data_IF_223914511352
#
_entry.id   IF_223914511352
#
_cell.length_a   1.000
_cell.length_b   1.000
_cell.length_c   1.000
_cell.angle_alpha   90.00
_cell.angle_beta   90.00
_cell.angle_gamma   90.00
#
_symmetry.space_group_name_H-M   'P 1'
#
loop_
_entity.id
_entity.type
_entity.pdbx_description
1 polymer ?
#
# COMPACT_ATOMS: atom_id res chain seq x y z
N UNK A 1 -4.36 -4.70 27.92
CA UNK A 1 -2.77 -4.26 28.10
C UNK A 1 -2.69 -3.81 26.23
N UNK A 2 -2.12 -2.85 25.83
CA UNK A 2 -1.94 -2.56 24.44
C UNK A 2 -0.25 -3.23 24.57
N UNK A 3 -0.86 -4.33 23.07
CA UNK A 3 0.49 -4.96 22.76
C UNK A 3 0.77 -4.46 21.18
N UNK A 4 1.95 -4.30 21.13
CA UNK A 4 2.83 -3.23 20.47
C UNK A 4 2.02 -3.97 18.73
N UNK A 5 1.89 -3.15 17.89
CA UNK A 5 1.98 -3.61 16.75
C UNK A 5 3.38 -4.10 16.09
N UNK A 6 3.62 -5.49 15.80
CA UNK A 6 4.85 -5.82 15.27
C UNK A 6 4.83 -5.40 13.89
N UNK A 7 6.25 -4.84 13.65
CA UNK A 7 7.02 -4.65 12.38
C UNK A 7 7.04 -5.73 11.32
N UNK A 8 6.67 -6.10 10.33
CA UNK A 8 6.22 -7.05 9.72
C UNK A 8 7.05 -7.30 8.78
N UNK A 9 7.91 -6.01 8.14
CA UNK A 9 8.60 -5.66 7.15
C UNK A 9 8.65 -4.20 6.56
N UNK A 10 8.49 -3.74 5.16
CA UNK A 10 8.71 -2.59 4.71
C UNK A 10 8.06 -2.29 3.28
N UNK A 11 7.30 -1.89 3.49
CA UNK A 11 7.02 -0.88 1.94
C UNK A 11 8.26 0.27 1.79
N UNK A 12 8.66 -0.46 0.18
CA UNK A 12 9.43 0.39 -0.23
C UNK A 12 8.88 1.14 -1.63
N UNK A 13 8.59 2.35 -1.87
CA UNK A 13 7.84 3.14 -3.31
C UNK A 13 9.25 3.80 -4.52
N UNK A 14 8.67 3.46 -4.97
CA UNK A 14 9.81 3.84 -6.51
C UNK A 14 10.81 4.92 -6.35
N UNK A 15 10.17 6.17 -5.47
CA UNK A 15 10.69 7.16 -5.47
C UNK A 15 11.71 7.19 -4.10
N UNK A 16 12.14 5.99 -3.53
CA UNK A 16 13.02 5.40 -2.61
C UNK A 16 12.16 5.79 -1.09
N UNK A 17 10.86 6.34 -1.33
CA UNK A 17 10.29 6.49 0.13
C UNK A 17 10.51 4.99 0.39
N UNK A 18 10.34 4.97 2.22
CA UNK A 18 10.05 3.36 2.79
C UNK A 18 9.11 3.66 4.06
N UNK A 19 8.29 3.01 3.87
CA UNK A 19 7.40 2.56 5.41
C UNK A 19 7.43 1.39 6.25
N UNK A 20 7.36 1.58 7.20
CA UNK A 20 7.54 0.21 8.09
C UNK A 20 6.03 -0.81 8.13
N UNK A 21 5.90 -1.71 7.68
CA UNK A 21 5.13 -2.18 7.54
C UNK A 21 4.17 -2.71 9.02
N UNK A 22 3.42 -1.38 10.11
CA UNK A 22 3.39 -1.79 11.33
C UNK A 22 2.46 -1.00 11.44
N UNK A 23 1.41 -1.56 11.58
CA UNK A 23 -0.03 -1.07 11.19
C UNK A 23 -0.85 -0.23 10.13
N UNK A 24 -1.49 0.71 9.79
CA UNK A 24 -1.73 0.87 8.41
C UNK A 24 -1.34 2.02 7.97
N UNK A 25 -1.25 1.90 6.50
CA UNK A 25 -0.48 3.00 6.28
C UNK A 25 -1.72 3.22 4.71
N UNK A 26 -2.14 4.80 4.40
CA UNK A 26 -3.05 4.92 3.50
C UNK A 26 -2.46 5.58 2.50
N UNK A 27 -1.90 5.41 1.59
CA UNK A 27 -1.40 5.65 -0.03
C UNK A 27 -1.92 6.61 -0.81
N UNK A 28 -1.52 7.42 -1.56
CA UNK A 28 -2.23 8.16 -2.56
C UNK A 28 -1.86 9.45 -3.00
N UNK A 29 -2.00 10.59 -3.53
CA UNK A 29 -1.44 11.79 -4.15
C UNK A 29 -1.66 13.04 -2.83
N UNK A 30 -2.58 12.70 -2.17
CA UNK A 30 -2.82 13.14 -0.75
C UNK A 30 -3.55 12.59 -0.04
N UNK A 31 -3.01 11.86 0.66
CA UNK A 31 -3.45 10.34 1.69
C UNK A 31 -4.04 11.59 2.43
N UNK A 32 -5.46 10.63 3.34
CA UNK A 32 -5.90 11.33 4.97
C UNK A 32 -6.19 9.99 5.68
N UNK A 33 -5.57 10.18 7.12
CA UNK A 33 -5.42 9.22 7.85
C UNK A 33 -6.73 9.77 8.81
N UNK A 34 -7.51 10.43 8.72
CA UNK A 34 -8.21 10.90 9.56
C UNK A 34 -8.26 10.80 11.00
N UNK A 35 -6.26 10.91 11.36
CA UNK A 35 -6.38 11.79 12.47
C UNK A 35 -6.57 10.14 13.44
N UNK A 36 -6.37 9.15 12.88
CA UNK A 36 -6.42 7.81 13.77
C UNK A 36 -5.38 7.23 13.97
N UNK A 37 -4.91 6.86 15.41
CA UNK A 37 -4.04 6.20 15.92
C UNK A 37 -3.43 4.91 14.78
N UNK A 38 -2.12 5.07 15.06
CA UNK A 38 -1.34 3.51 14.13
C UNK A 38 -2.05 3.43 12.52
N UNK A 39 -2.79 4.69 12.10
CA UNK A 39 -2.71 4.60 10.46
C UNK A 39 -1.57 5.88 10.37
N UNK A 40 -0.79 5.18 9.46
CA UNK A 40 0.04 6.63 8.77
C UNK A 40 0.11 6.93 7.23
N UNK A 41 0.57 7.65 6.83
CA UNK A 41 0.29 8.19 5.10
C UNK A 41 1.65 8.16 4.93
N UNK A 42 1.52 7.64 3.21
CA UNK A 42 2.29 7.35 2.57
C UNK A 42 2.20 8.06 0.57
N UNK A 43 2.82 9.21 1.16
CA UNK A 43 2.31 10.28 -0.15
C UNK A 43 2.96 10.46 -1.41
N UNK A 44 2.36 10.04 -2.61
CA UNK A 44 3.18 9.70 -4.01
C UNK A 44 3.30 11.34 -4.83
N UNK A 45 4.19 11.65 -5.71
CA UNK A 45 4.07 12.76 -6.23
C UNK A 45 3.08 13.10 -6.42
N UNK A 46 3.37 14.60 -6.57
CA UNK A 46 2.03 15.47 -6.45
C UNK A 46 1.41 15.29 -8.21
N UNK A 47 2.73 15.43 -9.24
CA UNK A 47 2.31 15.39 -10.87
C UNK A 47 1.67 13.91 -10.92
N UNK A 48 1.86 12.96 -10.11
CA UNK A 48 1.46 11.75 -10.74
C UNK A 48 -0.22 11.47 -11.39
N UNK A 49 -0.72 12.17 -11.77
CA UNK A 49 -2.29 12.88 -12.10
C UNK A 49 -3.33 11.20 -11.87
N UNK A 50 -2.14 10.34 -12.18
CA UNK A 50 -2.98 9.24 -12.25
C UNK A 50 -3.17 8.26 -11.00
N UNK A 51 -2.27 8.80 -10.20
CA UNK A 51 -2.92 8.10 -8.68
C UNK A 51 -3.73 9.04 -7.56
N UNK A 52 -4.74 8.40 -7.96
CA UNK A 52 -6.21 9.13 -6.74
C UNK A 52 -5.28 9.54 -5.70
N UNK A 53 -5.65 10.97 -5.43
CA UNK A 53 -5.40 11.43 -3.78
C UNK A 53 -5.52 10.58 -2.58
N UNK A 54 -6.75 9.78 -2.50
CA UNK A 54 -6.54 8.57 -1.58
C UNK A 54 -6.58 7.13 -2.45
N UNK A 55 -5.53 6.55 -2.78
CA UNK A 55 -5.87 4.97 -3.76
C UNK A 55 -5.88 3.99 -2.91
N UNK A 56 -5.03 3.70 -2.47
CA UNK A 56 -4.59 2.20 -1.65
C UNK A 56 -4.58 2.49 -0.18
N UNK A 57 -5.17 1.46 0.32
CA UNK A 57 -4.96 0.57 1.80
C UNK A 57 -3.74 -0.22 1.93
N UNK A 58 -3.00 -0.38 3.03
CA UNK A 58 -2.26 -1.39 3.01
C UNK A 58 -2.39 -1.47 4.46
N UNK A 59 -3.28 -2.23 5.01
CA UNK A 59 -3.87 -2.88 6.30
C UNK A 59 -2.81 -3.84 6.94
N UNK A 60 -2.37 -3.89 8.39
CA UNK A 60 -1.77 -5.05 8.76
C UNK A 60 -2.85 -5.52 10.29
N UNK A 61 -3.22 -6.93 9.92
CA UNK A 61 -4.23 -7.27 10.56
C UNK A 61 -3.29 -8.69 11.39
N UNK A 62 -3.15 -8.44 12.78
CA UNK A 62 -1.61 -9.37 13.25
C UNK A 62 -0.26 -9.40 12.62
N UNK A 63 -0.21 -10.89 11.90
CA UNK A 63 0.68 -11.03 11.28
C UNK A 63 0.90 -10.82 9.78
N UNK A 64 -0.87 -11.12 9.24
CA UNK A 64 -0.81 -10.71 7.72
C UNK A 64 -0.91 -8.99 7.49
N UNK A 65 -0.21 -8.86 5.86
CA UNK A 65 -0.64 -8.01 5.49
C UNK A 65 -1.17 -7.71 3.88
N UNK A 66 -2.29 -6.95 4.22
CA UNK A 66 -3.60 -6.82 2.62
C UNK A 66 -3.19 -5.45 2.19
N UNK A 67 -4.00 -5.10 0.88
CA UNK A 67 -4.14 -4.20 0.36
C UNK A 67 -5.17 -4.19 -0.01
N UNK A 68 -5.88 -3.36 -0.06
CA UNK A 68 -6.83 -3.02 -0.74
C UNK A 68 -6.73 -1.64 -1.70
N UNK A 69 -7.09 -1.25 -2.59
CA UNK A 69 -7.59 -0.43 -3.79
C UNK A 69 -8.82 0.41 -3.18
N UNK A 70 -8.95 1.44 -3.05
CA UNK A 70 -9.97 2.39 -2.32
C UNK A 70 -10.97 2.71 -3.28
N UNK A 71 -10.72 2.31 -4.67
CA UNK A 71 -11.95 3.07 -5.85
C UNK A 71 -10.73 4.02 -6.59
N UNK A 72 -9.89 3.58 -7.19
CA UNK A 72 -8.65 4.46 -7.73
C UNK A 72 -9.36 4.68 -9.15
N UNK A 73 -9.12 6.12 -9.89
CA UNK A 73 -8.87 6.14 -11.23
C UNK A 73 -8.74 5.34 -12.08
N UNK A 74 -7.60 5.05 -12.27
CA UNK A 74 -7.12 3.77 -12.78
C UNK A 74 -6.74 2.61 -12.45
N UNK A 75 -7.69 2.25 -11.47
CA UNK A 75 -7.12 0.66 -10.68
C UNK A 75 -5.49 1.27 -10.08
N UNK A 76 -5.32 -0.74 -10.03
CA UNK A 76 -4.07 -1.00 -8.91
C UNK A 76 -3.77 -2.47 -9.39
N UNK A 77 -2.71 -2.67 -10.20
CA UNK A 77 -1.66 -3.91 -10.61
C UNK A 77 -1.10 -4.57 -8.79
N UNK A 78 -1.65 -5.74 -8.89
CA UNK A 78 -0.88 -6.47 -8.29
C UNK A 78 0.13 -7.65 -8.64
N UNK A 79 2.11 -7.46 -8.82
CA UNK A 79 2.70 -8.50 -9.63
C UNK A 79 3.00 -9.31 -8.33
N UNK A 80 2.66 -10.55 -8.40
CA UNK A 80 3.17 -11.41 -6.91
C UNK A 80 4.73 -11.73 -7.47
N UNK A 81 5.65 -12.61 -6.25
CA UNK A 81 6.92 -12.46 -6.52
C UNK A 81 7.25 -14.26 -7.64
N UNK A 82 6.35 -14.59 -7.87
CA UNK A 82 6.07 -15.65 -8.44
C UNK A 82 5.86 -14.87 -10.69
N UNK A 83 6.03 -13.79 -11.02
CA UNK A 83 5.52 -13.42 -11.93
C UNK A 83 3.76 -13.41 -12.19
N UNK A 84 3.23 -13.49 -11.13
CA UNK A 84 1.89 -13.52 -12.17
C UNK A 84 1.17 -12.08 -11.74
N UNK A 85 0.23 -11.88 -12.27
CA UNK A 85 -0.63 -10.65 -12.36
C UNK A 85 -1.66 -11.02 -12.19
N UNK A 86 -2.29 -9.71 -11.45
CA UNK A 86 -3.90 -9.61 -10.69
C UNK A 86 -4.61 -8.22 -10.45
N UNK A 87 -4.80 -7.61 -11.50
CA UNK A 87 -6.14 -6.23 -10.89
C UNK A 87 -6.46 -6.50 -10.09
N UNK A 88 -6.49 -5.34 -9.14
CA UNK A 88 -7.22 -4.97 -7.85
C UNK A 88 -8.28 -5.02 -7.95
N UNK A 89 -9.55 -5.58 -7.74
CA UNK A 89 -10.92 -5.44 -7.50
C UNK A 89 -10.91 -4.07 -6.45
N UNK A 90 -11.29 -2.58 -6.49
CA UNK A 90 -11.61 -1.67 -5.70
C UNK A 90 -12.39 -2.21 -4.91
N UNK A 91 -12.39 -1.92 -2.95
CA UNK A 91 -12.86 -2.45 -2.11
C UNK A 91 -12.47 -3.87 -1.68
N UNK A 92 -12.08 -4.49 -2.13
CA UNK A 92 -11.64 -5.79 -1.68
C UNK A 92 -9.60 -6.45 -1.64
N UNK A 93 -9.67 -6.40 -0.23
CA UNK A 93 -8.79 -6.90 0.26
C UNK A 93 -7.55 -8.12 -0.50
N UNK A 94 -6.63 -7.93 -0.29
CA UNK A 94 -5.74 -9.21 -1.37
C UNK A 94 -4.16 -9.31 -0.60
N UNK A 95 -4.11 -10.28 0.07
CA UNK A 95 -3.04 -10.27 1.08
C UNK A 95 -1.73 -10.49 0.08
N UNK A 96 -0.72 -9.69 0.65
CA UNK A 96 0.59 -9.57 0.11
C UNK A 96 1.30 -10.31 0.65
N UNK A 97 2.47 -10.52 0.01
CA UNK A 97 3.89 -11.15 0.61
C UNK A 97 4.88 -10.66 0.42
N UNK A 98 6.66 -10.36 1.06
CA UNK A 98 7.59 -10.11 1.01
C UNK A 98 7.82 -10.87 -0.43
N UNK A 99 8.21 -9.47 -2.05
CA UNK A 99 8.64 -9.45 -3.07
C UNK A 99 7.50 -9.13 -4.21
N UNK A 100 6.39 -9.09 -3.91
CA UNK A 100 5.23 -8.73 -4.32
C UNK A 100 4.93 -6.90 -4.33
N UNK A 101 4.72 -6.37 -5.39
CA UNK A 101 4.49 -5.31 -6.36
C UNK A 101 3.76 -4.33 -6.71
N UNK A 102 3.34 -3.57 -5.93
CA UNK A 102 2.22 -2.98 -6.59
C UNK A 102 2.24 -2.23 -7.57
N UNK A 103 1.35 -1.65 -8.85
CA UNK A 103 1.64 -0.91 -9.84
C UNK A 103 0.36 0.05 -9.43
N UNK A 104 0.64 1.74 -9.11
CA UNK A 104 -0.59 2.52 -9.10
C UNK A 104 -0.45 3.42 -10.21
N UNK A 105 0.64 3.78 -11.08
CA UNK A 105 1.19 4.19 -11.94
C UNK A 105 2.26 3.71 -12.69
N UNK A 106 2.08 3.87 -13.90
CA UNK A 106 3.79 2.78 -14.72
C UNK A 106 5.07 3.33 -13.81
N UNK A 107 5.23 4.57 -13.57
CA UNK A 107 6.50 5.23 -13.11
C UNK A 107 6.26 5.02 -11.17
N UNK A 108 5.50 4.55 -10.88
CA UNK A 108 5.40 4.62 -9.23
C UNK A 108 4.64 2.95 -9.04
N UNK A 109 5.58 2.89 -8.41
CA UNK A 109 5.39 1.22 -7.33
C UNK A 109 5.90 1.10 -6.13
N UNK A 110 5.13 0.25 -5.29
CA UNK A 110 5.12 -0.02 -4.20
C UNK A 110 5.40 -1.62 -3.91
N UNK A 111 7.01 -1.66 -3.59
CA UNK A 111 7.44 -3.41 -3.22
C UNK A 111 7.65 -3.66 -1.99
N UNK A 112 7.31 -4.60 -1.40
CA UNK A 112 7.30 -5.66 -0.14
C UNK A 112 7.88 -5.86 0.01
N UNK A 113 9.00 -5.68 0.93
CA UNK A 113 9.99 -6.14 1.55
C UNK A 113 10.18 -6.90 3.18
N UNK A 114 10.92 -8.15 3.39
CA UNK A 114 10.81 -8.56 4.69
C UNK A 114 11.55 -7.50 5.80
#
# INVERSE_FOLDING_TARGET
MLVAVPQLGWVRAADGQMRPLQGDIVVGRAPETGGIPGVTALETPPRLLEISRQHLRIHQDGWEVSVTDLGSGNGTLLRRADGSLLELVAGQAYNVQPGDVLELAPEYTLKFEA
#
